data_IF_191933856315
#
_entry.id   IF_191933856315
#
_cell.length_a   1.000
_cell.length_b   1.000
_cell.length_c   1.000
_cell.angle_alpha   90.00
_cell.angle_beta   90.00
_cell.angle_gamma   90.00
#
_symmetry.space_group_name_H-M   'P 1'
#
loop_
_entity.id
_entity.type
_entity.pdbx_description
1 polymer ?
#
# COMPACT_ATOMS: atom_id res chain seq x y z
N UNK A 1 -9.06 -51.64 -13.23
CA UNK A 1 -7.88 -51.25 -12.52
C UNK A 1 -7.21 -50.30 -12.46
N UNK A 2 -7.06 -49.55 -12.01
CA UNK A 2 -7.30 -48.80 -10.35
C UNK A 2 -7.83 -47.64 -10.39
N UNK A 3 -8.99 -47.54 -9.65
CA UNK A 3 -10.02 -46.21 -9.11
C UNK A 3 -9.36 -45.63 -7.89
N UNK A 4 -8.37 -44.78 -7.66
CA UNK A 4 -7.58 -43.87 -6.20
C UNK A 4 -9.00 -43.45 -6.22
N UNK A 5 -9.33 -43.56 -5.09
CA UNK A 5 -10.77 -42.94 -3.98
C UNK A 5 -9.65 -41.76 -3.24
N UNK A 6 -10.09 -40.48 -3.71
CA UNK A 6 -9.58 -39.66 -2.62
C UNK A 6 -10.36 -39.64 -1.33
N UNK A 7 -10.19 -39.63 -0.24
CA UNK A 7 -11.10 -39.74 1.07
C UNK A 7 -10.72 -38.53 1.54
N UNK A 8 -11.55 -37.16 1.74
CA UNK A 8 -11.18 -36.16 2.58
C UNK A 8 -12.13 -36.63 3.93
N UNK A 9 -11.25 -37.10 4.61
CA UNK A 9 -11.58 -37.17 6.23
C UNK A 9 -12.22 -35.67 6.80
N UNK A 10 -12.82 -35.58 7.37
CA UNK A 10 -13.12 -34.37 8.10
C UNK A 10 -12.81 -34.51 9.64
N UNK A 11 -11.69 -33.64 10.12
CA UNK A 11 -11.38 -33.37 11.14
C UNK A 11 -12.38 -33.28 12.00
N UNK A 12 -12.91 -34.42 12.78
CA UNK A 12 -14.00 -34.07 13.90
C UNK A 12 -12.70 -33.32 15.10
N UNK A 13 -13.36 -32.12 15.32
CA UNK A 13 -12.55 -31.52 16.71
C UNK A 13 -13.71 -31.95 17.69
N UNK A 14 -13.22 -33.21 18.64
CA UNK A 14 -13.96 -33.54 20.16
C UNK A 14 -13.29 -32.53 21.05
N UNK A 15 -14.49 -31.42 21.89
CA UNK A 15 -14.03 -31.12 22.93
C UNK A 15 -13.80 -32.24 23.96
N UNK A 16 -12.65 -32.58 24.37
CA UNK A 16 -12.81 -33.07 25.63
C UNK A 16 -12.79 -32.44 26.99
N UNK A 17 -13.56 -32.43 27.65
CA UNK A 17 -13.93 -31.58 28.84
C UNK A 17 -13.87 -33.00 29.70
N UNK A 18 -12.44 -32.55 30.82
CA UNK A 18 -12.72 -33.30 32.40
C UNK A 18 -13.35 -32.04 33.14
N UNK A 19 -14.06 -32.34 33.77
CA UNK A 19 -14.63 -32.00 35.50
C UNK A 19 -13.76 -32.65 36.79
N UNK A 20 -12.98 -31.80 37.25
CA UNK A 20 -12.47 -32.09 38.26
C UNK A 20 -13.21 -31.50 39.90
N UNK A 21 -13.24 -31.26 40.95
CA UNK A 21 -14.22 -30.60 41.67
C UNK A 21 -13.50 -29.26 42.48
N UNK A 22 -14.31 -28.27 42.71
CA UNK A 22 -13.95 -27.15 43.50
C UNK A 22 -12.74 -27.30 44.69
N UNK A 23 -11.71 -26.14 44.15
CA UNK A 23 -10.99 -26.43 45.25
C UNK A 23 -10.84 -24.27 44.81
N UNK A 24 -10.86 -23.70 44.96
CA UNK A 24 -10.17 -21.89 44.58
C UNK A 24 -8.51 -21.67 44.32
N UNK A 25 -8.42 -23.09 43.28
CA UNK A 25 -6.87 -22.53 43.32
C UNK A 25 -6.98 -21.28 42.23
N UNK A 26 -6.30 -20.75 42.05
CA UNK A 26 -5.80 -19.69 41.30
C UNK A 26 -5.47 -20.07 39.95
N UNK A 27 -6.56 -20.07 38.87
CA UNK A 27 -6.20 -20.47 37.82
C UNK A 27 -5.34 -20.38 37.11
N UNK A 28 -4.56 -20.96 36.95
CA UNK A 28 -3.02 -20.66 36.53
C UNK A 28 -2.73 -20.59 34.66
N UNK A 29 -2.75 -19.04 34.27
CA UNK A 29 -3.13 -18.56 33.49
C UNK A 29 -1.26 -19.26 32.81
N UNK A 30 -2.05 -20.62 31.73
CA UNK A 30 -1.09 -20.76 30.89
C UNK A 30 -1.12 -19.96 29.75
N UNK A 31 -1.98 -18.99 29.66
CA UNK A 31 -2.01 -18.22 28.46
C UNK A 31 -3.07 -19.11 27.19
N UNK A 32 -2.87 -18.12 25.97
CA UNK A 32 -3.64 -18.15 24.67
C UNK A 32 -2.63 -18.55 23.55
N UNK A 33 -3.17 -19.61 23.08
CA UNK A 33 -2.64 -20.27 21.25
C UNK A 33 -4.24 -19.47 20.39
N UNK A 34 -3.55 -19.19 19.56
CA UNK A 34 -4.89 -18.40 18.38
C UNK A 34 -3.93 -18.00 17.34
N UNK A 35 -4.70 -18.50 16.07
CA UNK A 35 -4.68 -18.58 14.92
C UNK A 35 -5.15 -18.34 13.79
N UNK A 36 -4.82 -18.43 12.37
CA UNK A 36 -5.93 -18.56 11.45
C UNK A 36 -4.87 -18.91 10.08
N UNK A 37 -5.87 -20.09 9.23
CA UNK A 37 -5.06 -20.76 7.98
C UNK A 37 -5.87 -20.23 7.15
N UNK A 38 -5.34 -19.42 6.07
CA UNK A 38 -6.04 -19.00 4.91
C UNK A 38 -4.93 -20.52 3.42
N UNK A 39 -6.11 -20.68 2.62
CA UNK A 39 -5.70 -21.10 1.56
C UNK A 39 -6.56 -20.88 0.48
N UNK A 40 -4.84 -20.51 -0.73
CA UNK A 40 -6.09 -19.69 -2.23
C UNK A 40 -5.14 -20.71 -3.12
N UNK A 41 -6.44 -21.61 -3.46
CA UNK A 41 -6.08 -22.33 -5.02
C UNK A 41 -6.92 -22.35 -6.20
N UNK A 42 -6.12 -22.20 -7.06
CA UNK A 42 -6.60 -21.39 -8.39
C UNK A 42 -6.18 -22.73 -9.81
N UNK A 43 -7.67 -23.46 -9.94
CA UNK A 43 -7.25 -24.08 -11.83
C UNK A 43 -7.19 -22.79 -13.04
N UNK A 44 -5.96 -22.75 -13.32
CA UNK A 44 -6.12 -21.86 -14.98
C UNK A 44 -6.67 -22.83 -16.04
N UNK A 45 -7.50 -22.26 -16.77
CA UNK A 45 -8.05 -22.95 -18.07
C UNK A 45 -7.36 -22.29 -18.94
N UNK A 46 -7.30 -22.84 -20.02
CA UNK A 46 -7.30 -22.38 -21.39
C UNK A 46 -8.34 -21.68 -22.15
N UNK A 47 -8.41 -20.56 -23.13
CA UNK A 47 -9.09 -19.91 -23.33
C UNK A 47 -8.97 -19.80 -25.11
N UNK A 48 -9.93 -20.57 -25.89
CA UNK A 48 -10.04 -20.42 -26.83
C UNK A 48 -9.87 -19.19 -27.73
N UNK A 49 -10.88 -18.33 -27.16
CA UNK A 49 -11.21 -16.75 -27.97
C UNK A 49 -10.27 -15.99 -27.90
N UNK A 50 -9.19 -16.03 -26.54
CA UNK A 50 -7.93 -14.98 -26.91
C UNK A 50 -6.77 -15.61 -26.77
N UNK A 51 -6.66 -17.42 -27.27
CA UNK A 51 -5.55 -17.75 -28.27
C UNK A 51 -5.06 -18.06 -26.51
N UNK A 52 -5.31 -18.27 -25.00
CA UNK A 52 -4.22 -18.39 -24.26
C UNK A 52 -4.57 -20.43 -23.99
N UNK A 53 -3.45 -20.35 -23.56
CA UNK A 53 -3.03 -22.12 -23.11
C UNK A 53 -1.88 -22.78 -22.45
N UNK A 54 -2.69 -23.45 -21.51
CA UNK A 54 -1.79 -23.53 -19.95
C UNK A 54 -0.53 -24.50 -20.65
N UNK A 55 -0.14 -24.53 -21.13
CA UNK A 55 1.13 -24.83 -22.05
C UNK A 55 2.03 -23.61 -22.27
N UNK A 56 1.58 -22.30 -22.48
CA UNK A 56 1.97 -21.23 -22.84
C UNK A 56 2.43 -20.57 -21.59
N UNK A 57 3.37 -19.59 -21.26
CA UNK A 57 3.57 -18.17 -20.46
C UNK A 57 2.28 -17.32 -20.36
N UNK A 58 1.79 -17.24 -19.35
CA UNK A 58 2.80 -17.53 -17.94
C UNK A 58 2.38 -18.87 -17.18
N UNK A 59 1.32 -19.88 -17.89
CA UNK A 59 1.25 -21.18 -16.92
C UNK A 59 2.25 -21.88 -17.16
N UNK A 60 2.56 -22.33 -17.93
CA UNK A 60 4.14 -22.66 -18.58
C UNK A 60 3.68 -24.57 -17.90
N UNK A 61 2.35 -25.16 -18.94
CA UNK A 61 1.98 -26.09 -18.22
C UNK A 61 1.81 -26.48 -16.78
N UNK A 62 1.59 -25.52 -15.84
CA UNK A 62 1.61 -25.51 -14.27
C UNK A 62 0.52 -24.89 -13.80
N UNK A 63 -1.09 -26.04 -14.41
CA UNK A 63 -2.45 -24.74 -14.50
C UNK A 63 -2.96 -25.30 -12.63
N UNK A 64 -2.61 -25.85 -11.86
CA UNK A 64 -2.72 -25.65 -10.58
C UNK A 64 -1.57 -25.22 -9.59
N UNK A 65 -2.32 -24.16 -8.98
CA UNK A 65 -1.21 -22.87 -8.19
C UNK A 65 -2.02 -22.85 -7.26
N UNK A 66 -1.24 -22.68 -5.97
CA UNK A 66 -1.64 -22.13 -4.33
C UNK A 66 -0.82 -21.39 -3.61
N UNK A 67 -1.47 -20.18 -2.71
CA UNK A 67 -0.77 -20.17 -2.04
C UNK A 67 -1.58 -19.78 -0.37
N UNK A 68 -0.51 -20.83 0.83
CA UNK A 68 -1.50 -20.97 1.87
C UNK A 68 -0.23 -20.53 2.64
N UNK A 69 -0.99 -20.10 4.15
CA UNK A 69 -0.81 -18.96 5.27
C UNK A 69 -1.21 -19.77 6.25
N UNK A 70 -0.09 -19.92 7.44
CA UNK A 70 -0.86 -20.80 8.84
C UNK A 70 0.08 -19.86 9.70
N UNK A 71 -1.14 -19.20 10.16
CA UNK A 71 -0.31 -18.30 11.43
C UNK A 71 -0.55 -18.47 12.63
N UNK A 72 0.22 -19.18 13.54
CA UNK A 72 0.23 -19.20 15.19
C UNK A 72 0.82 -18.12 15.93
N UNK A 73 0.25 -17.70 16.94
CA UNK A 73 0.54 -16.90 17.90
C UNK A 73 -0.02 -17.69 19.46
N UNK A 74 0.99 -17.38 20.16
CA UNK A 74 1.06 -17.75 21.60
C UNK A 74 1.01 -16.74 22.91
N UNK A 75 -0.26 -15.92 23.42
CA UNK A 75 -0.17 -15.06 24.18
C UNK A 75 0.26 -15.44 25.65
N UNK A 76 0.80 -14.63 26.46
CA UNK A 76 0.71 -15.09 27.99
C UNK A 76 1.33 -13.48 28.44
N UNK A 77 0.04 -12.88 29.23
CA UNK A 77 -0.20 -11.49 29.84
C UNK A 77 -0.01 -10.66 28.43
N UNK A 78 1.25 -9.63 29.15
CA UNK A 78 2.01 -9.02 28.23
C UNK A 78 2.42 -9.36 26.71
N UNK A 79 2.92 -10.59 26.87
CA UNK A 79 3.96 -11.33 26.35
C UNK A 79 3.23 -11.86 25.07
N UNK A 80 3.32 -11.47 23.68
CA UNK A 80 2.89 -12.53 22.18
C UNK A 80 4.15 -12.87 21.37
N UNK A 81 4.20 -14.13 21.07
CA UNK A 81 5.26 -14.45 20.23
C UNK A 81 4.27 -15.25 18.99
N UNK A 82 4.56 -14.79 17.95
CA UNK A 82 3.74 -15.30 16.44
C UNK A 82 4.98 -16.20 15.73
N UNK A 83 4.55 -17.24 14.39
CA UNK A 83 4.87 -17.78 13.69
C UNK A 83 4.09 -17.38 12.52
N UNK A 84 4.18 -17.75 11.21
CA UNK A 84 3.82 -17.42 9.90
C UNK A 84 4.57 -18.34 9.05
N UNK A 85 3.78 -19.55 8.51
CA UNK A 85 4.08 -20.39 7.76
C UNK A 85 3.68 -20.13 6.67
N UNK A 86 4.23 -19.89 5.45
CA UNK A 86 3.56 -19.80 3.77
C UNK A 86 3.93 -20.95 3.04
N UNK A 87 2.97 -21.41 2.11
CA UNK A 87 3.40 -22.54 1.32
C UNK A 87 2.76 -22.19 -0.34
N UNK A 88 3.97 -22.21 -1.25
CA UNK A 88 3.40 -22.03 -2.77
C UNK A 88 3.86 -22.98 -3.57
N UNK A 89 3.09 -23.71 -3.09
CA UNK A 89 2.98 -25.30 -3.53
C UNK A 89 2.07 -25.65 -4.29
N UNK A 90 1.80 -26.28 -5.83
CA UNK A 90 3.06 -26.56 -6.43
C UNK A 90 4.13 -25.07 -6.82
N UNK A 91 2.70 -23.95 -7.54
CA UNK A 91 3.13 -23.13 -7.72
C UNK A 91 2.51 -22.10 -7.19
N UNK A 92 3.15 -21.22 -6.92
CA UNK A 92 2.65 -19.30 -6.41
C UNK A 92 1.64 -19.39 -7.25
N UNK A 93 0.47 -18.77 -6.93
CA UNK A 93 -0.58 -17.89 -7.69
C UNK A 93 0.01 -17.24 -9.28
N UNK A 94 -0.55 -16.89 -10.21
CA UNK A 94 -0.28 -16.01 -11.09
C UNK A 94 0.12 -14.38 -10.27
N UNK A 95 1.30 -13.68 -10.78
CA UNK A 95 1.63 -12.41 -10.21
C UNK A 95 2.22 -12.14 -9.33
N UNK A 96 2.28 -13.16 -8.39
CA UNK A 96 2.97 -13.17 -7.63
C UNK A 96 4.76 -13.13 -7.80
N UNK A 97 5.10 -12.56 -6.54
CA UNK A 97 6.88 -12.07 -6.90
C UNK A 97 6.88 -13.58 -7.07
N UNK A 98 8.14 -14.01 -7.99
CA UNK A 98 8.67 -15.72 -8.52
C UNK A 98 9.74 -15.97 -7.40
N UNK A 99 9.80 -14.80 -6.73
CA UNK A 99 11.38 -15.50 -5.52
C UNK A 99 10.27 -16.50 -4.46
N UNK A 100 8.54 -16.34 -4.13
CA UNK A 100 7.96 -17.51 -3.35
C UNK A 100 7.61 -18.50 -3.87
N UNK A 101 8.71 -19.70 -3.43
CA UNK A 101 8.50 -20.90 -4.05
C UNK A 101 8.55 -22.00 -2.60
N UNK A 102 8.24 -22.68 -2.86
CA UNK A 102 7.94 -23.74 -1.84
C UNK A 102 7.34 -23.26 -0.74
N UNK A 103 7.53 -24.14 0.82
CA UNK A 103 6.85 -23.86 1.84
C UNK A 103 8.37 -23.28 3.04
N UNK A 104 7.76 -22.61 3.37
CA UNK A 104 9.05 -22.20 4.32
C UNK A 104 8.21 -21.06 5.80
N UNK A 105 9.03 -20.52 6.67
CA UNK A 105 8.39 -19.86 7.88
C UNK A 105 8.77 -18.06 6.82
N UNK A 106 7.42 -18.08 6.67
CA UNK A 106 7.28 -16.50 6.06
C UNK A 106 7.23 -15.70 7.24
N UNK A 107 7.25 -15.26 8.46
CA UNK A 107 7.72 -14.16 9.49
C UNK A 107 7.72 -15.14 10.83
N UNK A 108 8.28 -14.50 11.68
CA UNK A 108 8.33 -14.59 12.92
C UNK A 108 8.38 -13.57 14.02
N UNK A 109 7.88 -13.50 15.30
CA UNK A 109 8.02 -12.03 16.09
C UNK A 109 8.00 -13.08 17.27
N UNK A 110 8.51 -11.85 18.48
CA UNK A 110 8.57 -11.64 19.93
C UNK A 110 8.18 -10.41 20.55
N UNK A 111 6.61 -10.09 21.00
CA UNK A 111 6.64 -8.73 21.37
C UNK A 111 6.12 -8.97 22.76
N UNK A 112 6.41 -7.58 23.77
CA UNK A 112 5.58 -7.30 24.76
C UNK A 112 5.34 -6.27 25.04
N UNK A 113 3.96 -6.14 25.90
CA UNK A 113 2.86 -4.93 26.01
C UNK A 113 2.99 -4.20 27.24
N UNK A 114 3.25 -3.61 27.69
CA UNK A 114 2.91 -2.37 29.05
C UNK A 114 1.81 -1.62 28.77
N UNK A 115 1.11 -0.72 29.73
CA UNK A 115 0.65 0.53 29.55
C UNK A 115 1.35 1.29 28.74
N UNK A 116 2.61 1.70 29.18
CA UNK A 116 3.52 2.32 28.35
C UNK A 116 4.20 1.96 27.39
N UNK A 117 4.88 0.90 26.69
CA UNK A 117 5.66 0.68 26.46
C UNK A 117 5.05 -0.79 25.40
N UNK A 118 5.43 -0.83 24.05
CA UNK A 118 5.75 -1.91 23.56
C UNK A 118 6.71 -2.34 22.87
N UNK A 119 7.35 -3.64 23.22
CA UNK A 119 8.83 -3.92 22.57
C UNK A 119 8.09 -4.96 21.29
N UNK A 120 8.77 -4.97 19.97
CA UNK A 120 8.72 -6.11 19.42
C UNK A 120 10.11 -6.72 18.51
N UNK A 121 10.44 -7.78 18.58
CA UNK A 121 11.38 -8.04 17.99
C UNK A 121 11.39 -9.32 16.79
N UNK A 122 11.86 -9.26 15.60
CA UNK A 122 11.64 -10.24 14.73
C UNK A 122 11.03 -9.21 13.56
N UNK A 123 10.07 -9.83 12.41
CA UNK A 123 9.26 -8.87 11.92
C UNK A 123 7.92 -8.62 12.71
N UNK A 124 7.82 -6.93 11.63
CA UNK A 124 6.74 -6.19 12.22
C UNK A 124 6.18 -5.46 10.84
N UNK A 125 5.26 -5.12 11.14
CA UNK A 125 4.56 -4.34 10.26
C UNK A 125 4.88 -2.80 11.02
N UNK A 126 4.39 -1.58 10.21
CA UNK A 126 4.65 -0.35 10.68
C UNK A 126 4.14 0.94 9.47
N UNK A 127 3.61 2.17 9.78
CA UNK A 127 3.53 2.94 9.16
C UNK A 127 3.79 4.45 9.86
N UNK A 128 4.46 5.17 9.04
CA UNK A 128 4.31 6.62 9.52
C UNK A 128 3.71 7.96 8.76
N UNK A 129 2.94 8.19 9.44
CA UNK A 129 2.23 9.02 8.68
C UNK A 129 0.76 8.18 7.75
N UNK A 130 0.65 9.10 6.77
CA UNK A 130 0.41 8.59 5.25
C UNK A 130 1.10 7.30 4.89
N UNK A 131 2.14 6.79 5.35
CA UNK A 131 3.43 6.06 4.56
C UNK A 131 3.94 6.13 3.29
N UNK A 132 3.86 8.13 3.67
CA UNK A 132 4.53 8.83 2.41
C UNK A 132 6.19 8.69 2.40
N UNK A 133 6.63 8.04 3.79
CA UNK A 133 8.08 7.66 4.14
C UNK A 133 8.29 6.12 4.31
N UNK A 134 7.25 5.56 4.71
CA UNK A 134 7.53 4.17 5.35
C UNK A 134 6.16 3.44 5.56
N UNK A 135 6.09 2.18 4.95
CA UNK A 135 4.66 1.38 4.95
C UNK A 135 5.08 0.50 4.63
N UNK A 136 5.31 -0.89 5.97
CA UNK A 136 5.38 -2.18 5.88
C UNK A 136 4.26 -2.82 6.12
N UNK A 137 4.12 -3.56 5.73
CA UNK A 137 2.15 -3.99 5.39
C UNK A 137 2.19 -5.42 4.57
N UNK A 138 1.09 -6.00 4.95
CA UNK A 138 0.32 -7.25 4.02
C UNK A 138 -0.75 -7.31 3.14
N UNK A 139 -0.62 -7.79 1.94
CA UNK A 139 -1.92 -7.51 1.43
C UNK A 139 -1.57 -9.12 0.99
N UNK A 140 -2.48 -10.30 0.87
CA UNK A 140 -2.32 -11.58 0.50
C UNK A 140 -2.93 -11.83 -0.90
N UNK A 141 -4.17 -10.75 -1.37
CA UNK A 141 -4.33 -10.54 -2.48
C UNK A 141 -3.48 -10.00 -3.80
N UNK A 142 -2.67 -9.21 -3.13
CA UNK A 142 -1.97 -8.64 -4.10
C UNK A 142 -0.88 -8.90 -4.79
N UNK A 143 0.03 -10.45 -3.25
CA UNK A 143 1.02 -10.77 -2.82
C UNK A 143 2.36 -9.98 -2.23
N UNK A 144 1.80 -8.73 -1.53
CA UNK A 144 2.44 -7.93 -0.90
C UNK A 144 2.94 -8.36 0.28
N UNK A 145 4.23 -8.27 0.61
CA UNK A 145 4.54 -8.39 2.28
C UNK A 145 5.78 -7.67 2.50
N UNK A 146 6.08 -6.45 2.67
CA UNK A 146 6.79 -5.67 3.35
C UNK A 146 7.50 -5.46 4.85
N UNK A 147 6.97 -6.75 5.38
CA UNK A 147 7.63 -6.36 6.65
C UNK A 147 8.64 -5.85 6.86
N UNK A 148 9.59 -5.53 8.00
CA UNK A 148 10.36 -5.13 8.66
C UNK A 148 10.98 -5.85 9.10
N UNK A 149 12.12 -6.59 9.50
CA UNK A 149 12.70 -7.98 10.18
C UNK A 149 13.82 -7.16 11.24
N UNK A 150 13.54 -6.85 12.37
CA UNK A 150 14.47 -6.24 13.39
C UNK A 150 13.85 -5.86 14.63
N UNK A 151 14.13 -4.71 15.46
CA UNK A 151 13.46 -4.22 16.52
C UNK A 151 12.22 -3.10 16.52
N UNK A 152 11.61 -3.01 17.08
CA UNK A 152 11.10 -1.74 17.22
C UNK A 152 10.18 -1.11 18.70
N UNK A 153 10.40 -0.14 19.04
CA UNK A 153 9.79 0.39 20.52
C UNK A 153 8.64 1.04 20.32
N UNK A 154 7.56 1.17 20.91
CA UNK A 154 6.50 2.13 20.97
C UNK A 154 6.36 2.46 22.31
N UNK A 155 6.40 3.90 22.72
CA UNK A 155 6.14 4.51 23.34
C UNK A 155 5.38 5.63 23.83
N UNK A 156 4.15 5.08 24.99
CA UNK A 156 3.01 6.22 25.03
C UNK A 156 3.16 6.21 26.73
N UNK A 157 4.09 7.75 26.92
CA UNK A 157 3.70 8.35 27.98
C UNK A 157 2.35 9.05 28.40
N UNK A 158 1.49 9.14 27.48
CA UNK A 158 -0.09 9.46 28.12
C UNK A 158 -0.72 9.23 26.55
N UNK A 159 -2.30 9.23 26.68
CA UNK A 159 -3.22 8.63 26.11
C UNK A 159 -2.89 9.90 24.39
N UNK A 160 -2.20 10.98 24.76
CA UNK A 160 -1.97 11.90 24.07
C UNK A 160 -0.76 12.07 23.07
N UNK A 161 0.36 11.62 23.21
CA UNK A 161 1.59 10.90 22.93
C UNK A 161 1.81 9.64 22.33
N UNK A 162 2.51 9.57 21.35
CA UNK A 162 3.18 8.21 20.42
C UNK A 162 4.46 8.70 20.20
N UNK A 163 5.58 7.89 20.44
CA UNK A 163 6.80 7.54 19.89
C UNK A 163 6.82 6.25 19.58
N UNK A 164 6.95 6.33 17.95
CA UNK A 164 7.98 5.00 18.01
C UNK A 164 9.35 4.88 16.71
N UNK A 165 10.33 4.12 17.41
CA UNK A 165 11.63 3.78 17.02
C UNK A 165 11.89 2.38 16.40
N UNK A 166 12.18 2.31 15.74
CA UNK A 166 12.44 1.09 14.77
C UNK A 166 13.95 1.18 14.23
N UNK A 167 14.32 -0.25 13.75
CA UNK A 167 15.46 -0.59 13.32
C UNK A 167 15.15 -2.03 12.61
N UNK A 168 15.47 -2.24 11.04
CA UNK A 168 15.20 -3.35 10.60
C UNK A 168 15.51 -3.34 9.13
N UNK A 169 15.38 -4.54 8.54
CA UNK A 169 15.55 -4.54 7.03
C UNK A 169 14.58 -5.43 6.36
N UNK A 170 13.93 -4.82 4.77
CA UNK A 170 12.63 -5.10 4.65
C UNK A 170 12.78 -6.50 4.01
N UNK A 171 11.84 -7.42 4.42
CA UNK A 171 11.20 -9.02 3.68
C UNK A 171 11.34 -8.21 1.83
N UNK A 172 12.05 -9.68 1.82
CA UNK A 172 11.96 -9.91 0.27
C UNK A 172 12.00 -11.71 -0.07
N UNK A 173 10.87 -12.03 -0.37
CA UNK A 173 10.55 -13.17 -0.35
C UNK A 173 10.28 -13.79 1.04
N UNK A 174 11.83 -15.15 0.90
CA UNK A 174 11.61 -15.61 2.43
C UNK A 174 12.78 -14.70 3.09
N UNK A 175 13.25 -13.44 2.98
CA UNK A 175 15.06 -13.39 3.29
C UNK A 175 14.04 -12.03 3.05
N UNK A 176 15.07 -11.04 3.38
CA UNK A 176 15.20 -9.82 3.99
C UNK A 176 16.28 -9.42 2.42
N UNK A 177 15.92 -7.81 2.58
CA UNK A 177 17.09 -7.00 1.96
C UNK A 177 18.55 -6.72 2.42
N UNK A 178 19.21 -6.06 1.93
CA UNK A 178 20.44 -5.66 2.50
C UNK A 178 20.24 -4.35 2.74
N UNK A 179 19.68 -4.13 2.59
CA UNK A 179 19.58 -1.93 3.12
C UNK A 179 18.85 -2.03 4.47
N UNK A 180 19.52 -1.15 5.53
CA UNK A 180 19.40 -1.21 6.72
C UNK A 180 18.38 0.38 7.07
N UNK A 181 17.65 -0.07 7.75
CA UNK A 181 16.27 1.11 7.80
C UNK A 181 15.84 1.64 9.28
N UNK A 182 16.29 2.85 10.00
CA UNK A 182 16.31 3.26 11.13
C UNK A 182 14.64 4.20 10.80
N UNK A 183 14.05 4.28 11.68
CA UNK A 183 12.98 5.01 11.65
C UNK A 183 13.01 5.61 13.11
N UNK A 184 11.77 6.73 13.02
CA UNK A 184 11.25 7.61 14.39
C UNK A 184 10.36 7.96 13.92
N UNK A 185 9.39 7.83 15.05
CA UNK A 185 8.06 8.76 14.49
C UNK A 185 7.10 9.45 15.79
N UNK A 186 6.79 10.48 16.09
CA UNK A 186 5.85 11.03 17.08
C UNK A 186 4.30 11.51 16.34
N UNK A 187 3.89 11.81 17.29
CA UNK A 187 2.43 11.89 17.29
C UNK A 187 2.01 12.40 18.64
N UNK A 188 1.49 13.69 18.46
CA UNK A 188 1.44 14.76 19.41
C UNK A 188 -0.46 15.25 19.00
N UNK A 189 -1.38 14.95 20.30
CA UNK A 189 -2.83 15.26 20.26
C UNK A 189 -2.83 16.76 20.96
N UNK A 190 -2.42 17.48 20.82
CA UNK A 190 -1.86 18.82 21.71
C UNK A 190 -3.89 19.65 21.52
N UNK A 191 -4.98 18.47 21.69
CA UNK A 191 -6.68 19.54 22.18
C UNK A 191 -6.27 19.58 23.24
N UNK A 192 -6.14 18.63 24.26
CA UNK A 192 -6.30 19.07 25.64
C UNK A 192 -5.07 19.97 26.01
N UNK A 193 -4.15 20.01 25.51
CA UNK A 193 -3.50 21.34 25.71
C UNK A 193 -3.78 22.71 25.62
N UNK A 194 -4.89 22.84 24.47
CA UNK A 194 -5.33 24.19 23.66
C UNK A 194 -6.49 24.15 24.11
N UNK A 195 -7.25 23.08 25.10
CA UNK A 195 -8.60 23.13 25.85
C UNK A 195 -9.30 22.92 24.59
N UNK A 196 -9.59 22.28 23.86
CA UNK A 196 -9.94 22.79 22.48
C UNK A 196 -11.25 21.47 23.25
N UNK A 197 -12.57 21.54 23.16
CA UNK A 197 -13.49 20.80 23.21
C UNK A 197 -14.54 20.18 21.97
N UNK A 198 -14.48 20.94 20.79
CA UNK A 198 -15.14 20.40 20.06
C UNK A 198 -14.12 20.34 18.57
N UNK A 199 -12.21 20.32 18.48
CA UNK A 199 -11.46 20.48 17.68
C UNK A 199 -10.92 19.58 18.19
N UNK A 200 -10.06 18.81 17.08
CA UNK A 200 -8.97 17.52 17.01
C UNK A 200 -7.86 18.73 16.53
N UNK A 201 -6.72 18.22 17.09
CA UNK A 201 -5.50 19.29 16.65
C UNK A 201 -4.31 17.68 17.06
N UNK A 202 -3.93 17.48 15.83
CA UNK A 202 -3.15 16.48 16.02
C UNK A 202 -1.72 16.91 15.06
N UNK A 203 -0.41 16.57 15.91
CA UNK A 203 1.02 17.13 14.83
C UNK A 203 1.82 15.57 15.17
N UNK A 204 2.20 15.39 13.56
CA UNK A 204 3.24 14.72 13.79
C UNK A 204 4.86 15.13 12.93
N UNK A 205 5.60 14.09 13.46
CA UNK A 205 7.10 13.78 12.55
C UNK A 205 7.69 13.04 12.65
N UNK A 206 8.10 12.42 11.41
CA UNK A 206 8.87 11.33 11.03
C UNK A 206 10.09 11.22 10.83
N UNK A 207 11.10 10.67 10.75
CA UNK A 207 11.81 10.49 10.12
C UNK A 207 12.48 9.01 9.73
N UNK A 208 12.95 8.69 8.45
CA UNK A 208 13.13 7.42 7.99
C UNK A 208 14.64 7.69 7.36
N UNK A 209 15.78 6.57 8.17
CA UNK A 209 16.84 6.53 7.43
C UNK A 209 17.08 5.36 6.54
N UNK A 210 17.96 5.13 4.84
CA UNK A 210 17.83 4.34 4.61
C UNK A 210 19.67 3.67 4.29
N UNK A 211 20.49 3.30 4.82
CA UNK A 211 21.37 2.53 4.59
C UNK A 211 21.84 1.58 3.70
N UNK A 212 22.78 2.09 2.63
CA UNK A 212 22.66 0.72 1.66
C UNK A 212 24.01 1.11 1.00
N UNK A 213 25.48 0.07 0.82
CA UNK A 213 26.68 0.43 0.55
C UNK A 213 26.42 0.74 -0.96
N UNK A 214 27.05 1.67 -1.51
CA UNK A 214 27.05 2.00 -2.61
C UNK A 214 27.89 1.51 -3.52
N UNK A 215 27.82 1.13 -4.74
CA UNK A 215 28.42 0.75 -6.25
C UNK A 215 29.48 1.53 -6.22
N UNK A 216 30.93 0.77 -6.98
CA UNK A 216 32.24 1.61 -7.67
C UNK A 216 31.85 2.78 -8.28
N UNK A 217 31.87 3.50 -8.55
CA UNK A 217 31.71 4.90 -9.44
C UNK A 217 30.77 5.47 -9.26
N UNK A 218 29.86 5.64 -7.97
CA UNK A 218 28.74 6.32 -7.48
C UNK A 218 29.29 7.25 -6.48
N UNK A 219 29.15 8.80 -7.02
CA UNK A 219 29.59 9.29 -6.17
C UNK A 219 28.30 10.97 -5.91
N UNK A 220 27.94 11.19 -6.28
CA UNK A 220 26.85 11.86 -6.39
C UNK A 220 25.69 12.11 -4.76
N UNK A 221 25.73 10.60 -4.05
CA UNK A 221 25.03 11.09 -3.34
C UNK A 221 25.30 10.05 -2.14
N UNK A 222 25.19 10.17 -0.70
CA UNK A 222 25.24 9.14 0.17
C UNK A 222 24.80 8.05 0.22
N UNK A 223 25.50 7.18 1.06
CA UNK A 223 25.26 5.45 0.95
C UNK A 223 23.88 5.64 2.26
N UNK A 224 23.95 6.49 2.85
CA UNK A 224 22.55 6.76 3.84
C UNK A 224 21.53 7.78 3.16
N UNK A 225 20.72 7.47 2.85
CA UNK A 225 19.63 8.76 2.64
C UNK A 225 18.77 8.99 3.76
N UNK A 226 18.53 9.96 3.99
CA UNK A 226 17.54 10.90 5.06
C UNK A 226 16.49 11.19 4.12
N UNK A 227 15.11 10.96 4.92
CA UNK A 227 13.68 11.36 5.40
C UNK A 227 13.19 12.00 6.29
N UNK A 228 12.14 13.18 5.84
CA UNK A 228 12.13 13.81 7.10
C UNK A 228 10.40 14.18 6.44
N UNK A 229 9.26 13.82 8.06
CA UNK A 229 8.06 14.41 6.92
C UNK A 229 7.20 15.51 8.18
N UNK A 230 6.77 16.49 8.14
CA UNK A 230 5.64 17.16 8.79
C UNK A 230 4.15 16.88 8.60
N UNK A 231 3.25 16.68 9.72
CA UNK A 231 2.50 16.32 9.78
C UNK A 231 1.11 16.84 10.57
N UNK A 232 -0.20 17.76 9.72
CA UNK A 232 -1.33 18.39 10.87
C UNK A 232 -2.25 17.61 10.37
N UNK A 233 -2.99 17.15 10.93
CA UNK A 233 -4.09 17.17 10.84
C UNK A 233 -5.47 17.93 12.38
N UNK A 234 -6.32 18.55 11.57
CA UNK A 234 -7.18 18.73 12.25
C UNK A 234 -8.69 18.66 11.85
N UNK A 235 -9.41 18.03 12.66
CA UNK A 235 -11.01 17.87 12.68
C UNK A 235 -11.41 18.77 13.65
N UNK A 236 -12.70 19.48 13.05
CA UNK A 236 -13.87 20.11 14.04
C UNK A 236 -15.33 20.07 12.90
N UNK A 237 -15.99 19.50 14.20
CA UNK A 237 -17.16 18.65 13.60
C UNK A 237 -17.38 17.87 12.70
N UNK A 238 -18.04 18.13 11.77
CA UNK A 238 -18.40 18.04 10.38
C UNK A 238 -17.00 18.13 9.56
N UNK A 239 -16.28 18.89 9.59
CA UNK A 239 -14.78 19.09 8.69
C UNK A 239 -14.03 18.20 9.36
N UNK A 240 -12.80 17.90 8.16
CA UNK A 240 -11.17 17.82 8.63
C UNK A 240 -10.09 18.48 7.32
N UNK A 241 -9.17 18.17 7.81
CA UNK A 241 -8.67 18.92 6.73
C UNK A 241 -6.61 17.73 7.71
N UNK A 242 -5.81 17.29 6.72
CA UNK A 242 -5.10 16.91 7.10
C UNK A 242 -3.96 17.75 5.82
N UNK A 243 -2.86 17.93 6.37
CA UNK A 243 -1.54 18.17 5.61
C UNK A 243 -0.44 17.22 5.81
N UNK A 244 0.48 16.59 5.06
CA UNK A 244 1.89 15.99 5.28
C UNK A 244 2.49 16.64 4.17
N UNK A 245 3.75 17.07 4.56
CA UNK A 245 4.65 17.48 3.60
C UNK A 245 6.11 16.69 3.93
N UNK A 246 6.96 16.41 3.34
CA UNK A 246 8.15 15.11 3.24
C UNK A 246 9.10 15.55 2.41
N UNK A 247 10.29 15.28 2.84
CA UNK A 247 11.37 16.01 2.25
C UNK A 247 12.48 14.42 2.13
N UNK A 248 13.13 14.26 1.33
CA UNK A 248 14.13 13.25 1.00
C UNK A 248 15.44 13.64 0.73
N UNK A 249 16.70 13.47 1.26
CA UNK A 249 17.43 14.26 0.47
C UNK A 249 18.29 13.22 -0.72
N UNK A 250 19.19 13.69 -1.28
CA UNK A 250 19.67 13.09 -2.66
C UNK A 250 19.66 11.73 -2.37
N UNK A 251 19.63 10.68 -3.49
CA UNK A 251 19.34 9.40 -3.91
C UNK A 251 19.46 8.98 -4.95
N UNK A 252 20.01 7.97 -4.81
CA UNK A 252 20.35 7.28 -6.26
C UNK A 252 19.27 7.34 -7.31
N UNK A 253 19.13 7.65 -8.49
CA UNK A 253 18.52 7.64 -9.67
C UNK A 253 18.41 6.08 -10.66
N UNK A 254 17.64 5.63 -11.06
CA UNK A 254 17.66 4.27 -11.82
C UNK A 254 17.98 5.01 -13.19
N UNK A 255 18.52 4.05 -14.31
CA UNK A 255 18.16 4.40 -15.66
C UNK A 255 17.82 3.85 -15.96
N UNK A 256 17.48 3.60 -17.88
CA UNK A 256 16.25 2.83 -18.38
C UNK A 256 16.60 0.95 -18.14
N UNK A 257 18.17 0.67 -18.03
CA UNK A 257 18.74 -0.40 -17.57
C UNK A 257 18.14 -0.75 -15.83
N UNK A 258 17.41 0.24 -15.19
CA UNK A 258 17.51 -0.37 -13.73
C UNK A 258 18.98 -0.19 -12.91
N UNK A 259 19.81 0.70 -13.60
CA UNK A 259 21.11 0.56 -13.03
C UNK A 259 21.34 2.04 -12.47
N UNK A 260 22.44 1.79 -11.31
CA UNK A 260 22.11 3.66 -10.36
C UNK A 260 23.03 4.16 -11.25
N UNK A 261 22.77 5.41 -11.26
CA UNK A 261 23.63 6.62 -12.32
C UNK A 261 23.75 8.25 -11.18
N UNK A 262 24.39 8.60 -11.91
CA UNK A 262 24.99 10.09 -11.53
C UNK A 262 24.38 11.00 -12.01
N UNK A 263 23.72 10.90 -13.15
CA UNK A 263 22.59 11.94 -13.52
C UNK A 263 21.48 11.88 -12.73
N UNK A 264 21.20 13.48 -13.06
CA UNK A 264 19.66 13.40 -12.59
C UNK A 264 18.51 13.80 -11.11
N UNK A 265 20.91 13.07 -10.13
CA UNK A 265 20.28 13.18 -8.59
C UNK A 265 19.77 14.58 -7.72
N UNK A 266 18.59 14.53 -7.20
CA UNK A 266 18.33 15.79 -6.68
C UNK A 266 17.79 15.15 -5.54
N UNK A 267 17.40 16.20 -4.50
CA UNK A 267 16.49 15.82 -3.11
C UNK A 267 15.20 15.61 -4.05
N UNK A 268 14.12 14.95 -3.01
CA UNK A 268 12.47 14.49 -3.40
C UNK A 268 11.88 15.36 -2.19
N UNK A 269 10.99 15.10 -2.58
CA UNK A 269 9.87 15.85 -1.53
C UNK A 269 8.48 15.71 -1.96
N UNK A 270 7.69 15.30 -0.92
CA UNK A 270 6.24 15.15 -1.46
C UNK A 270 5.36 15.95 -0.76
N UNK A 271 4.39 16.97 -1.11
CA UNK A 271 3.45 17.19 -0.12
C UNK A 271 1.65 16.53 -0.76
N UNK A 272 1.36 15.77 0.78
CA UNK A 272 -0.45 15.72 0.54
C UNK A 272 -1.15 16.56 1.55
N UNK A 273 -2.22 16.46 0.98
CA UNK A 273 -3.16 17.59 1.53
C UNK A 273 -5.23 16.88 1.54
N UNK A 274 -5.68 16.60 2.36
CA UNK A 274 -6.61 15.85 2.08
C UNK A 274 -7.52 16.74 3.37
N UNK A 275 -8.55 17.18 2.55
CA UNK A 275 -9.91 17.74 3.25
C UNK A 275 -11.32 16.92 2.89
N UNK A 276 -12.34 17.14 4.01
CA UNK A 276 -13.59 16.74 3.50
C UNK A 276 -14.40 17.13 5.03
N UNK A 277 -15.68 17.43 4.00
CA UNK A 277 -17.00 17.66 4.78
C UNK A 277 -17.83 16.46 4.69
N UNK A 278 -18.70 16.15 6.04
CA UNK A 278 -19.88 15.03 6.11
C UNK A 278 -21.13 15.70 6.93
N UNK A 279 -22.18 15.53 6.69
CA UNK A 279 -23.42 16.16 7.54
C UNK A 279 -24.19 15.17 6.81
N UNK A 280 -25.28 14.57 7.39
CA UNK A 280 -26.57 13.79 7.34
C UNK A 280 -26.84 14.32 5.90
N UNK A 281 -26.73 13.32 4.75
CA UNK A 281 -26.87 13.54 2.92
C UNK A 281 -25.92 13.56 2.50
N UNK A 282 -24.82 14.31 3.10
CA UNK A 282 -23.75 14.96 1.49
C UNK A 282 -22.66 14.26 2.90
N UNK A 283 -21.64 13.79 1.34
CA UNK A 283 -20.00 13.44 2.28
C UNK A 283 -19.47 14.22 0.80
N UNK A 284 -18.31 14.98 1.46
CA UNK A 284 -16.97 15.58 0.65
C UNK A 284 -15.90 15.18 0.87
N UNK A 285 -14.61 14.65 0.01
CA UNK A 285 -12.99 13.94 0.06
C UNK A 285 -12.83 14.82 -0.76
N UNK A 286 -11.79 15.70 -0.34
CA UNK A 286 -10.81 15.77 -1.78
C UNK A 286 -9.52 15.79 -1.10
N UNK A 287 -9.04 15.08 -2.11
CA UNK A 287 -7.00 14.45 -2.26
C UNK A 287 -6.12 15.06 -2.93
N UNK A 288 -5.10 15.98 -2.71
CA UNK A 288 -4.60 16.52 -3.49
C UNK A 288 -2.89 16.33 -2.97
N UNK A 289 -2.36 15.50 -3.91
CA UNK A 289 -0.78 15.29 -4.11
C UNK A 289 -0.12 15.68 -5.08
N UNK A 290 1.61 16.07 -5.24
CA UNK A 290 2.58 16.38 -5.05
C UNK A 290 3.68 15.67 -4.80
N UNK A 291 4.25 14.88 -6.09
CA UNK A 291 5.50 14.09 -5.26
C UNK A 291 6.59 14.23 -6.47
N UNK A 292 7.79 14.43 -6.09
CA UNK A 292 9.22 14.87 -6.87
C UNK A 292 10.26 14.22 -6.46
N UNK A 293 10.55 13.46 -7.05
CA UNK A 293 11.61 12.10 -7.15
C UNK A 293 11.66 11.32 -5.55
N UNK A 294 10.43 10.53 -5.61
CA UNK A 294 9.71 10.28 -4.22
C UNK A 294 9.64 9.04 -3.56
N UNK A 295 10.12 8.50 -4.91
CA UNK A 295 10.31 6.40 -4.89
C UNK A 295 11.46 6.35 -3.58
N UNK A 296 11.13 5.66 -2.55
CA UNK A 296 12.13 5.48 -1.74
C UNK A 296 11.93 3.53 -1.64
N UNK A 297 13.17 3.31 -1.69
CA UNK A 297 13.69 1.93 -2.08
C UNK A 297 14.52 1.36 -0.74
N UNK A 298 14.32 0.44 -0.50
CA UNK A 298 14.89 -0.74 0.83
C UNK A 298 16.39 -1.20 0.06
N UNK A 299 16.53 -1.40 -0.95
CA UNK A 299 17.28 -1.59 -2.08
C UNK A 299 17.13 -0.67 -3.45
N UNK A 300 18.30 0.12 -3.73
CA UNK A 300 18.11 0.99 -4.90
C UNK A 300 17.90 0.48 -6.43
N UNK A 301 19.24 -0.87 -6.39
CA UNK A 301 19.04 -1.86 -7.93
C UNK A 301 18.34 -2.74 -7.20
N UNK A 302 16.82 -2.98 -8.59
CA UNK A 302 15.99 -4.05 -8.39
C UNK A 302 16.77 -5.26 -8.79
N UNK A 303 16.25 -6.26 -8.36
CA UNK A 303 16.65 -7.79 -8.78
C UNK A 303 15.84 -8.00 -9.94
N UNK A 304 16.54 -8.55 -11.12
CA UNK A 304 15.69 -9.06 -12.17
C UNK A 304 14.86 -10.05 -12.09
N UNK A 305 13.63 -10.51 -12.65
CA UNK A 305 13.27 -11.66 -12.61
C UNK A 305 12.80 -12.40 -13.68
N UNK A 306 13.34 -11.59 -14.83
CA UNK A 306 13.46 -11.89 -16.17
C UNK A 306 13.70 -11.12 -17.20
N UNK A 307 13.69 -11.00 -18.64
CA UNK A 307 13.93 -10.14 -19.29
C UNK A 307 13.03 -8.87 -19.64
N UNK A 308 11.97 -8.95 -19.03
CA UNK A 308 11.08 -7.89 -19.01
C UNK A 308 10.47 -7.47 -17.63
N UNK A 309 11.12 -8.28 -16.59
CA UNK A 309 10.42 -7.85 -15.39
C UNK A 309 11.20 -7.72 -14.44
N UNK A 310 11.08 -7.13 -13.00
CA UNK A 310 12.13 -6.93 -12.01
C UNK A 310 11.32 -6.82 -10.80
N UNK A 311 11.99 -6.49 -9.82
CA UNK A 311 11.62 -6.63 -8.16
C UNK A 311 10.33 -5.96 -8.35
N UNK A 312 10.20 -4.44 -8.90
CA UNK A 312 10.03 -3.69 -8.90
C UNK A 312 8.44 -3.61 -9.25
N UNK A 313 7.99 -4.12 -10.23
CA UNK A 313 6.99 -4.84 -10.85
C UNK A 313 5.80 -5.74 -9.79
N UNK A 314 6.54 -6.13 -8.86
CA UNK A 314 5.87 -7.12 -7.74
C UNK A 314 5.62 -6.15 -6.18
N UNK A 315 6.10 -4.77 -6.03
CA UNK A 315 6.16 -3.70 -5.37
C UNK A 315 7.20 -4.37 -4.20
N UNK A 316 8.15 -5.31 -4.34
CA UNK A 316 9.29 -5.55 -3.77
C UNK A 316 10.36 -4.58 -3.34
N UNK A 317 10.75 -4.36 -2.32
CA UNK A 317 11.86 -3.78 -1.65
C UNK A 317 11.67 -2.30 -1.63
N UNK A 318 9.77 -1.60 -1.91
CA UNK A 318 9.46 -0.69 -1.92
C UNK A 318 9.25 -0.17 -0.50
N UNK A 319 9.99 0.59 0.40
CA UNK A 319 9.63 1.62 1.83
C UNK A 319 8.37 2.09 1.78
N UNK A 320 8.33 2.94 1.01
CA UNK A 320 6.98 4.28 1.23
C UNK A 320 5.82 3.49 0.44
N UNK A 321 4.90 3.91 0.80
CA UNK A 321 3.07 4.03 -0.24
C UNK A 321 2.80 4.95 -0.82
N UNK A 322 2.96 5.15 -1.78
CA UNK A 322 2.11 5.81 -2.34
C UNK A 322 0.92 5.44 -3.31
N UNK A 323 -0.69 5.21 -2.75
CA UNK A 323 -1.55 5.37 -3.26
C UNK A 323 -2.14 5.59 -5.13
N UNK A 324 -2.62 5.38 -5.67
CA UNK A 324 -3.18 5.41 -7.17
C UNK A 324 -3.51 6.64 -6.85
N UNK A 325 -5.10 7.16 -6.25
CA UNK A 325 -6.31 7.74 -6.07
C UNK A 325 -6.65 8.29 -6.98
N UNK A 326 -7.29 6.97 -7.30
CA UNK A 326 -8.33 7.20 -8.47
C UNK A 326 -9.35 6.16 -7.73
N UNK A 327 -11.03 6.61 -8.89
CA UNK A 327 -12.10 5.86 -8.31
C UNK A 327 -12.06 4.37 -8.44
N UNK A 328 -12.32 3.21 -7.67
CA UNK A 328 -12.32 2.07 -7.97
C UNK A 328 -13.68 1.81 -8.28
N UNK A 329 -13.54 0.92 -9.63
CA UNK A 329 -14.99 1.05 -10.00
C UNK A 329 -15.36 -0.73 -9.52
N UNK A 330 -16.86 -1.22 -10.03
CA UNK A 330 -17.04 -2.15 -9.80
C UNK A 330 -17.09 -2.85 -10.97
N UNK A 331 -17.44 -1.97 -12.31
CA UNK A 331 -17.30 -2.55 -13.23
C UNK A 331 -15.90 -2.93 -13.81
N UNK A 332 -15.55 -4.34 -14.54
CA UNK A 332 -13.82 -4.86 -14.96
C UNK A 332 -13.50 -4.08 -16.06
N UNK A 333 -14.92 -3.73 -17.07
CA UNK A 333 -14.49 -2.77 -18.16
C UNK A 333 -14.02 -2.00 -17.95
N UNK A 334 -14.01 -1.20 -16.67
CA UNK A 334 -13.81 0.49 -16.49
C UNK A 334 -12.50 0.32 -15.71
N UNK A 335 -11.89 -1.31 -15.68
CA UNK A 335 -11.02 -1.41 -14.89
C UNK A 335 -9.63 -2.22 -15.30
N UNK A 336 -9.89 -1.54 -17.27
CA UNK A 336 -8.81 -2.43 -18.12
C UNK A 336 -7.50 -1.49 -17.69
N UNK A 337 -7.88 0.00 -17.38
CA UNK A 337 -6.43 0.94 -17.48
C UNK A 337 -6.45 1.18 -16.42
N UNK A 338 -5.67 0.51 -15.51
CA UNK A 338 -5.15 1.12 -14.19
C UNK A 338 -4.02 2.16 -13.82
N UNK A 339 -4.43 3.31 -13.09
CA UNK A 339 -3.11 4.08 -13.01
C UNK A 339 -2.92 3.46 -11.83
N UNK A 340 -1.13 3.98 -12.15
CA UNK A 340 -0.53 3.83 -10.79
C UNK A 340 0.42 4.87 -10.79
N UNK A 341 0.54 5.40 -9.56
CA UNK A 341 0.95 7.11 -9.04
C UNK A 341 2.79 6.70 -9.70
N UNK A 342 3.26 7.70 -9.96
CA UNK A 342 4.60 8.33 -11.04
C UNK A 342 5.23 8.88 -10.18
N UNK A 343 6.28 8.22 -9.22
CA UNK A 343 6.72 9.05 -8.37
C UNK A 343 8.31 8.73 -8.15
N UNK A 344 8.77 8.27 -9.22
CA UNK A 344 10.29 8.25 -9.63
C UNK A 344 10.42 9.38 -10.76
N UNK A 345 11.78 9.69 -10.66
CA UNK A 345 12.55 10.11 -12.07
C UNK A 345 12.65 8.99 -12.87
N UNK A 346 12.03 9.28 -13.87
CA UNK A 346 12.38 8.19 -15.31
C UNK A 346 12.14 9.10 -16.45
N UNK A 347 13.46 8.61 -17.62
CA UNK A 347 14.14 8.72 -18.59
C UNK A 347 13.40 8.39 -19.68
N UNK A 348 12.38 7.36 -20.51
CA UNK A 348 11.97 6.53 -21.39
C UNK A 348 12.85 7.50 -22.67
N UNK A 349 14.03 7.57 -23.03
CA UNK A 349 14.40 8.27 -24.13
C UNK A 349 14.46 9.62 -23.99
N UNK A 350 14.88 10.37 -24.99
CA UNK A 350 14.77 11.73 -25.48
C UNK A 350 13.93 12.81 -25.13
N UNK A 351 12.40 11.96 -25.19
CA UNK A 351 11.35 12.64 -25.85
C UNK A 351 10.15 12.64 -24.87
N UNK A 352 10.69 11.45 -23.55
CA UNK A 352 9.24 11.45 -22.26
C UNK A 352 10.70 11.87 -21.28
N UNK A 353 10.17 12.58 -20.35
CA UNK A 353 11.10 13.20 -18.59
C UNK A 353 10.03 13.02 -17.70
N UNK A 354 10.11 12.40 -16.54
CA UNK A 354 9.51 12.56 -15.60
C UNK A 354 10.11 12.57 -14.21
N UNK A 355 9.91 13.70 -13.45
CA UNK A 355 10.35 13.55 -12.02
C UNK A 355 9.31 13.22 -11.10
N UNK A 356 8.10 13.07 -11.42
CA UNK A 356 7.09 12.52 -10.22
C UNK A 356 5.57 12.82 -10.77
N UNK A 357 4.51 13.20 -10.03
CA UNK A 357 3.42 13.66 -10.54
C UNK A 357 3.07 14.45 -9.52
N UNK A 358 1.73 15.16 -10.12
CA UNK A 358 1.05 16.07 -9.39
C UNK A 358 -0.74 16.20 -10.26
N UNK A 359 -1.83 15.89 -8.69
CA UNK A 359 -3.31 15.84 -9.25
C UNK A 359 -3.89 15.63 -7.95
N UNK A 360 -5.16 15.06 -8.04
CA UNK A 360 -5.55 15.12 -6.95
C UNK A 360 -6.96 14.25 -7.47
N UNK A 361 -8.25 14.20 -6.84
CA UNK A 361 -8.91 13.47 -6.31
C UNK A 361 -10.08 13.98 -5.82
N UNK A 362 -11.26 14.32 -6.06
CA UNK A 362 -12.74 14.63 -5.26
C UNK A 362 -13.78 13.29 -5.43
N UNK A 363 -14.27 13.03 -4.07
CA UNK A 363 -15.40 12.47 -3.93
C UNK A 363 -16.17 13.32 -3.73
N UNK A 364 -17.36 13.26 -4.22
CA UNK A 364 -19.00 13.75 -3.01
C UNK A 364 -20.22 12.65 -3.81
N UNK A 365 -20.48 12.90 -2.49
CA UNK A 365 -21.68 11.74 -1.85
C UNK A 365 -23.05 12.52 -1.20
N UNK A 366 -24.15 12.23 -2.39
CA UNK A 366 -25.12 12.85 -1.89
C UNK A 366 -26.59 12.31 -1.91
N UNK A 367 -27.16 12.02 -0.65
CA UNK A 367 -28.27 11.06 -0.54
C UNK A 367 -29.67 12.10 -0.72
N UNK A 368 -30.60 11.94 -1.35
CA UNK A 368 -31.86 12.71 -1.43
C UNK A 368 -32.50 12.28 -0.32
N UNK A 369 -33.24 12.62 0.41
CA UNK A 369 -34.30 12.61 1.21
C UNK A 369 -35.42 11.68 0.66
N UNK A 370 -36.16 10.91 1.45
CA UNK A 370 -37.33 10.28 1.10
C UNK A 370 -38.68 11.47 1.16
N UNK A 371 -39.08 11.26 0.11
CA UNK A 371 -40.60 11.96 0.12
C UNK A 371 -40.14 13.48 -0.66
N UNK A 372 -38.98 13.58 -1.21
CA UNK A 372 -39.14 15.15 -1.83
C UNK A 372 -38.72 14.81 -3.54
N UNK A 373 -38.57 15.95 -3.99
CA UNK A 373 -39.09 15.70 -5.61
C UNK A 373 -38.08 15.12 -6.00
N UNK A 374 -36.53 15.29 -5.25
CA UNK A 374 -35.04 14.50 -6.53
C UNK A 374 -35.26 12.63 -5.55
N UNK A 375 -35.88 12.60 -4.32
CA UNK A 375 -35.65 11.13 -3.58
C UNK A 375 -36.74 10.27 -3.87
N UNK A 376 -37.84 11.10 -4.18
CA UNK A 376 -38.98 9.99 -4.32
C UNK A 376 -39.12 9.42 -2.78
N UNK A 377 -40.23 7.99 -2.97
CA UNK A 377 -40.70 7.70 -1.96
C UNK A 377 -39.59 6.56 -1.07
N UNK A 378 -38.28 6.29 -1.61
CA UNK A 378 -37.06 5.24 -1.19
C UNK A 378 -35.83 6.32 -1.13
N UNK A 379 -35.57 6.95 -1.54
CA UNK A 379 -34.76 8.61 -1.72
C UNK A 379 -34.00 8.00 -3.23
N UNK A 380 -32.90 9.10 -3.34
CA UNK A 380 -32.12 9.11 -4.62
C UNK A 380 -30.53 9.04 -4.14
N UNK A 381 -29.57 8.19 -4.30
CA UNK A 381 -28.21 8.54 -4.06
C UNK A 381 -27.51 8.43 -5.27
N UNK A 382 -26.61 9.78 -5.35
CA UNK A 382 -25.73 11.05 -5.73
C UNK A 382 -24.42 10.08 -5.69
N UNK A 383 -23.63 9.70 -6.60
CA UNK A 383 -21.75 9.86 -6.23
C UNK A 383 -21.50 10.39 -7.65
N UNK A 384 -20.95 10.97 -7.25
CA UNK A 384 -19.88 12.23 -8.51
C UNK A 384 -18.68 11.88 -7.97
N UNK A 385 -17.47 11.32 -8.86
CA UNK A 385 -15.54 11.09 -8.46
C UNK A 385 -14.77 11.96 -9.74
N UNK A 386 -13.59 13.34 -9.66
CA UNK A 386 -13.10 13.64 -10.45
C UNK A 386 -11.63 13.09 -9.71
N UNK A 387 -11.04 12.50 -10.87
CA UNK A 387 -9.56 12.24 -10.57
C UNK A 387 -8.81 12.76 -11.77
N UNK A 388 -7.67 13.63 -11.64
CA UNK A 388 -7.01 14.03 -12.92
C UNK A 388 -5.25 13.76 -12.18
N UNK A 389 -4.39 13.63 -12.91
CA UNK A 389 -3.30 12.92 -12.92
C UNK A 389 -2.02 13.44 -13.69
N UNK A 390 -0.89 14.23 -13.27
CA UNK A 390 0.03 14.77 -14.75
C UNK A 390 1.34 14.89 -13.82
N UNK A 391 2.19 14.78 -14.99
CA UNK A 391 3.52 15.11 -15.06
C UNK A 391 3.79 16.45 -13.84
N UNK A 392 4.70 16.67 -13.40
CA UNK A 392 5.12 18.27 -12.91
C UNK A 392 5.51 18.97 -14.06
N UNK A 393 5.09 19.70 -13.97
CA UNK A 393 5.50 21.16 -14.60
C UNK A 393 6.68 21.70 -14.46
N UNK A 394 8.07 21.74 -15.48
CA UNK A 394 9.08 21.53 -15.61
C UNK A 394 9.95 22.04 -17.00
N UNK A 395 10.98 22.15 -16.52
CA UNK A 395 12.05 22.00 -18.09
C UNK A 395 12.96 20.40 -17.56
N UNK A 396 12.88 20.08 -18.16
CA UNK A 396 13.91 18.58 -18.36
C UNK A 396 14.36 18.78 -19.57
N UNK A 397 16.17 18.23 -19.48
CA UNK A 397 17.16 18.40 -20.36
C UNK A 397 17.89 17.02 -20.00
N UNK A 398 17.92 16.62 -21.02
CA UNK A 398 18.94 15.05 -21.09
C UNK A 398 20.47 15.21 -21.01
N UNK A 399 20.77 16.29 -21.98
CA UNK A 399 22.48 16.48 -22.09
C UNK A 399 22.04 18.30 -21.89
N UNK A 400 23.13 18.66 -20.57
CA UNK A 400 23.29 18.26 -19.86
C UNK A 400 21.95 17.18 -19.33
N UNK A 401 22.01 16.05 -18.44
CA UNK A 401 21.26 15.90 -17.39
C UNK A 401 20.60 16.57 -16.33
N UNK A 402 19.41 17.13 -16.56
CA UNK A 402 19.24 18.69 -15.59
C UNK A 402 17.83 18.32 -15.66
N UNK A 403 16.85 18.71 -14.42
CA UNK A 403 15.25 19.02 -14.34
C UNK A 403 14.97 19.65 -13.93
N UNK A 404 14.27 20.86 -13.75
CA UNK A 404 13.80 22.17 -12.76
C UNK A 404 12.21 22.05 -12.53
N UNK A 405 11.76 21.64 -11.57
CA UNK A 405 9.84 21.38 -11.49
C UNK A 405 9.68 22.73 -10.79
N UNK A 406 8.32 23.31 -11.61
CA UNK A 406 7.64 24.11 -10.53
C UNK A 406 6.78 23.54 -9.12
N UNK A 407 6.50 24.03 -8.14
CA UNK A 407 5.57 23.58 -7.12
C UNK A 407 4.15 23.73 -7.33
N UNK A 408 4.19 24.50 -8.54
CA UNK A 408 1.78 24.34 -8.81
C UNK A 408 2.26 24.51 -10.51
N UNK A 409 0.72 24.11 -10.97
CA UNK A 409 0.81 23.88 -12.40
C UNK A 409 1.38 22.29 -12.91
N UNK A 410 0.83 22.37 -13.98
CA UNK A 410 0.70 20.45 -14.37
C UNK A 410 1.24 20.65 -15.63
N UNK A 411 1.92 19.44 -16.08
CA UNK A 411 2.62 19.43 -16.89
C UNK A 411 1.87 18.52 -18.05
N UNK A 412 2.19 17.38 -18.71
CA UNK A 412 1.90 16.38 -19.87
C UNK A 412 1.04 15.71 -18.81
N UNK A 413 -0.69 15.42 -19.28
CA UNK A 413 -1.49 14.69 -18.55
C UNK A 413 -1.11 12.93 -18.96
N UNK A 414 -1.11 12.49 -17.24
CA UNK A 414 -1.18 11.05 -17.42
C UNK A 414 -2.46 10.73 -17.51
N UNK A 415 -3.36 11.27 -16.78
CA UNK A 415 -4.84 9.75 -16.42
C UNK A 415 -5.47 10.96 -15.80
N UNK A 416 -7.06 10.58 -16.16
CA UNK A 416 -7.87 11.15 -15.05
C UNK A 416 -9.38 10.22 -15.85
N UNK A 417 -10.42 10.29 -14.51
CA UNK A 417 -11.76 9.66 -14.39
C UNK A 417 -12.48 10.75 -13.81
N UNK A 418 -13.58 10.98 -14.71
CA UNK A 418 -14.59 11.49 -14.12
C UNK A 418 -15.86 10.70 -14.20
N UNK A 419 -16.27 10.42 -13.14
CA UNK A 419 -17.39 9.82 -12.91
C UNK A 419 -19.14 10.43 -12.32
N UNK A 420 -20.15 9.76 -12.86
CA UNK A 420 -21.87 10.20 -12.13
C UNK A 420 -22.39 8.87 -12.04
N UNK A 421 -22.66 9.05 -10.68
CA UNK A 421 -23.47 7.81 -10.48
C UNK A 421 -24.72 7.87 -9.88
N UNK A 422 -25.84 7.73 -10.37
CA UNK A 422 -27.39 7.83 -9.71
C UNK A 422 -27.55 6.44 -9.39
N UNK A 423 -27.96 5.92 -8.35
CA UNK A 423 -28.91 5.13 -7.53
C UNK A 423 -30.29 5.45 -6.99
N UNK A 424 -31.41 4.80 -7.73
CA UNK A 424 -32.44 4.64 -7.23
C UNK A 424 -33.32 4.10 -7.13
N UNK A 425 -34.04 3.67 -5.75
CA UNK A 425 -35.02 2.93 -5.99
C UNK A 425 -36.66 3.10 -6.25
N UNK A 426 -37.13 2.83 -7.29
CA UNK A 426 -38.20 2.67 -8.04
C UNK A 426 -39.14 2.10 -7.33
N UNK A 427 -39.11 0.39 -6.46
CA UNK A 427 -40.28 -0.03 -6.19
C UNK A 427 -39.50 -0.24 -5.09
N UNK A 428 -40.06 -1.33 -4.37
CA UNK A 428 -40.08 -2.45 -3.24
C UNK A 428 -38.98 -3.80 -3.87
N UNK A 429 -39.20 -3.97 -5.16
CA UNK A 429 -38.60 -4.96 -5.81
C UNK A 429 -37.71 -4.11 -7.33
N UNK A 430 -37.61 -3.09 -7.44
CA UNK A 430 -36.95 -2.49 -8.92
C UNK A 430 -36.37 -1.39 -8.41
N UNK A 431 -35.16 -1.76 -8.03
CA UNK A 431 -33.23 -1.18 -8.33
C UNK A 431 -32.70 -0.74 -9.42
N UNK A 432 -32.69 0.60 -9.89
CA UNK A 432 -31.96 1.46 -10.86
C UNK A 432 -30.73 1.96 -10.36
N UNK A 433 -29.52 1.45 -11.20
CA UNK A 433 -28.44 2.44 -11.52
C UNK A 433 -28.04 3.11 -12.69
N UNK A 434 -27.72 4.22 -12.51
CA UNK A 434 -27.23 4.71 -13.75
C UNK A 434 -25.37 5.36 -13.65
N UNK A 435 -24.35 5.03 -14.70
CA UNK A 435 -23.11 5.24 -14.63
C UNK A 435 -22.63 6.00 -15.78
N UNK A 436 -21.92 6.97 -15.65
CA UNK A 436 -21.10 7.59 -16.48
C UNK A 436 -20.04 8.00 -16.27
N UNK A 437 -19.02 7.52 -17.08
CA UNK A 437 -17.62 7.56 -16.99
C UNK A 437 -16.99 7.83 -18.77
N UNK A 438 -16.05 8.75 -17.75
CA UNK A 438 -15.07 9.43 -18.77
C UNK A 438 -13.59 9.28 -17.83
N UNK A 439 -12.82 8.66 -19.11
CA UNK A 439 -11.75 7.24 -18.68
C UNK A 439 -10.38 7.81 -19.77
N UNK A 440 -9.69 8.75 -19.26
CA UNK A 440 -8.29 9.14 -20.43
C UNK A 440 -7.00 8.47 -19.62
N UNK A 441 -6.06 7.53 -20.22
CA UNK A 441 -4.97 6.44 -20.19
C UNK A 441 -3.84 7.10 -20.94
N UNK A 442 -2.70 8.15 -20.81
CA UNK A 442 -1.41 7.81 -21.10
C UNK A 442 -0.79 7.13 -20.98
N UNK A 443 -0.81 6.07 -21.98
CA UNK A 443 0.07 4.83 -22.14
C UNK A 443 1.60 5.21 -22.39
N UNK A 444 1.52 5.94 -23.08
CA UNK A 444 2.81 6.09 -23.89
C UNK A 444 3.92 6.73 -22.56
N UNK A 445 2.94 7.92 -21.92
CA UNK A 445 4.07 8.14 -20.85
C UNK A 445 4.19 6.86 -19.74
N UNK A 446 2.62 6.06 -19.27
CA UNK A 446 2.88 5.73 -17.92
C UNK A 446 4.04 4.37 -17.87
N UNK A 447 3.81 3.47 -19.36
CA UNK A 447 4.14 2.15 -19.32
C UNK A 447 5.62 2.01 -20.52
N UNK A 448 5.28 3.40 -21.38
CA UNK A 448 5.99 2.83 -22.90
C UNK A 448 4.83 2.51 -23.89
N UNK A 449 4.67 2.83 -25.19
CA UNK A 449 3.68 2.59 -26.34
C UNK A 449 2.78 3.39 -26.74
N UNK A 450 2.33 3.16 -27.41
CA UNK A 450 1.17 4.16 -28.18
C UNK A 450 0.36 4.54 -27.62
N UNK A 451 -0.12 6.21 -27.72
CA UNK A 451 -1.59 7.24 -26.66
C UNK A 451 -2.57 6.08 -26.74
N UNK A 452 -3.12 5.88 -25.78
CA UNK A 452 -5.13 5.30 -25.85
C UNK A 452 -5.48 6.20 -25.38
N UNK A 453 -6.84 6.83 -26.31
CA UNK A 453 -7.83 7.16 -25.72
C UNK A 453 -9.39 6.47 -26.05
N UNK A 454 -9.48 6.26 -24.78
CA UNK A 454 -10.78 5.70 -24.14
C UNK A 454 -11.91 6.52 -23.61
#
# INVERSE_FOLDING_TARGET
MKKLLLWLLPMACAPAFAQEPDSLQEKKDYGRVYGGFESNSAWYINDKGTGVNQADTPINGKPIRSNNYLLVNYQLSGFTAGVQLEAYEPNALLNYNPGFTGTNVGTWYASYKTKMFEFTAGYFYEQFGSGMLLRAWEDRALGINTALRGGRVIFRPSDNTKFTALYGRQRSGFNVANGDIYGFDSEVNMSKLLKFEQSDLTFGASYVGRYEKLPEGITTFDATTHAVSGRLNFIHNSFYASGEYSYKTEDGVLNTQNKLTNAFVKPGNAILINAGYSKEGLGIDATVRRTENFKFLSEREPTYVDATSSSLNFNDKVLNFTPALTKQHHSNLANIYVYQAQTKVDYLGNLIMKAGETGGQIDVYYDFAKETALGGKYGTKLAFNASSWYNLPGEYRLNPAEYSTNIFGTGEKYFSDYNLEIRKQLSETWHTAFYYINQYYNKEWQEGGDKVHT
#
